data_IF_608358248874
#
_entry.id   IF_608358248874
#
_cell.length_a   1.000
_cell.length_b   1.000
_cell.length_c   1.000
_cell.angle_alpha   90.00
_cell.angle_beta   90.00
_cell.angle_gamma   90.00
#
_symmetry.space_group_name_H-M   'P 1'
#
loop_
_entity.id
_entity.type
_entity.pdbx_description
1 polymer ?
#
# COMPACT_ATOMS: atom_id res chain seq x y z
N UNK A 1 26.03 2.80 7.39
CA UNK A 1 26.08 4.19 7.13
C UNK A 1 24.25 4.35 6.67
N UNK A 2 23.73 5.38 7.49
CA UNK A 2 22.21 5.53 7.11
C UNK A 2 22.40 6.90 6.09
N UNK A 3 22.64 6.80 4.55
CA UNK A 3 22.41 7.74 3.64
C UNK A 3 20.89 8.31 4.19
N UNK A 4 20.62 9.23 4.11
CA UNK A 4 19.05 10.39 4.06
C UNK A 4 18.99 9.61 2.22
N UNK A 5 17.38 8.86 2.70
CA UNK A 5 17.39 8.43 1.43
C UNK A 5 16.75 9.78 0.32
N UNK A 6 17.36 9.75 -0.47
CA UNK A 6 17.61 11.22 -1.49
C UNK A 6 16.16 11.20 -2.11
N UNK A 7 15.57 12.61 -1.70
CA UNK A 7 14.38 12.96 -2.43
C UNK A 7 13.79 12.45 -3.67
N UNK A 8 12.93 11.91 -4.34
CA UNK A 8 13.08 11.41 -5.85
C UNK A 8 12.74 12.55 -6.94
N UNK A 9 12.10 13.94 -6.50
CA UNK A 9 12.03 14.96 -6.89
C UNK A 9 13.62 15.64 -7.05
N UNK A 10 14.48 15.10 -6.28
CA UNK A 10 15.59 16.27 -6.66
C UNK A 10 16.91 15.70 -6.86
N UNK A 11 16.87 14.49 -7.65
CA UNK A 11 17.78 13.38 -8.28
C UNK A 11 17.23 13.15 -9.43
N UNK A 12 18.48 12.93 -9.98
CA UNK A 12 18.58 12.47 -12.06
C UNK A 12 17.93 11.40 -11.96
N UNK A 13 17.72 11.57 -13.58
CA UNK A 13 16.93 9.94 -13.97
C UNK A 13 17.76 8.72 -13.78
N UNK A 14 19.06 8.39 -13.95
CA UNK A 14 19.66 7.83 -14.07
C UNK A 14 19.84 7.18 -12.25
N UNK A 15 19.89 8.49 -11.38
CA UNK A 15 19.90 8.36 -10.03
C UNK A 15 18.48 7.59 -9.84
N UNK A 16 18.10 8.32 -9.71
CA UNK A 16 16.12 7.46 -9.79
C UNK A 16 16.42 5.49 -9.83
N UNK A 17 16.45 5.88 -11.29
CA UNK A 17 16.94 4.37 -11.69
C UNK A 17 17.35 3.38 -11.01
N UNK A 18 18.69 3.52 -10.91
CA UNK A 18 19.81 3.76 -9.62
C UNK A 18 19.60 3.13 -8.39
N UNK A 19 18.76 3.90 -7.59
CA UNK A 19 17.66 3.75 -6.38
C UNK A 19 16.60 2.50 -6.35
N UNK A 20 15.88 2.86 -7.51
CA UNK A 20 14.69 1.51 -8.11
C UNK A 20 15.02 0.17 -8.40
N UNK A 21 16.54 0.27 -8.83
CA UNK A 21 16.86 -0.90 -9.28
C UNK A 21 16.60 -1.36 -10.52
N UNK A 22 16.30 -0.23 -11.25
CA UNK A 22 15.34 -0.72 -12.41
C UNK A 22 16.13 0.06 -13.72
N UNK A 23 15.34 -0.79 -15.13
CA UNK A 23 16.37 -0.05 -15.89
C UNK A 23 15.23 1.24 -16.65
N UNK A 24 15.64 1.74 -17.57
CA UNK A 24 15.25 2.55 -18.48
C UNK A 24 14.02 1.80 -19.34
N UNK A 25 14.33 0.53 -20.05
CA UNK A 25 13.49 -0.33 -20.19
C UNK A 25 12.39 -0.83 -19.54
N UNK A 26 12.41 -0.90 -18.60
CA UNK A 26 11.41 -1.64 -17.18
C UNK A 26 11.39 -2.42 -16.94
N UNK A 27 10.95 -3.12 -16.13
CA UNK A 27 11.13 -4.37 -15.30
C UNK A 27 10.81 -5.86 -15.92
N UNK A 28 11.49 -7.01 -15.59
CA UNK A 28 11.65 -7.98 -16.13
C UNK A 28 9.87 -9.07 -15.25
N UNK A 29 9.29 -9.86 -15.98
CA UNK A 29 8.42 -10.10 -15.71
C UNK A 29 8.51 -11.19 -13.95
N UNK A 30 9.60 -11.55 -14.30
CA UNK A 30 9.89 -12.18 -12.73
C UNK A 30 10.37 -11.09 -11.67
N UNK A 31 10.99 -10.46 -12.25
CA UNK A 31 11.08 -8.42 -11.28
C UNK A 31 10.02 -8.21 -10.94
N UNK A 32 8.88 -8.35 -11.26
CA UNK A 32 6.88 -7.29 -11.19
C UNK A 32 6.76 -9.06 -10.22
N UNK A 33 6.95 -9.81 -10.33
CA UNK A 33 7.06 -11.06 -9.79
C UNK A 33 7.27 -11.30 -8.40
N UNK A 34 8.86 -10.87 -7.99
CA UNK A 34 9.14 -10.46 -7.02
C UNK A 34 8.93 -9.59 -6.46
N UNK A 35 8.68 -8.20 -6.87
CA UNK A 35 8.32 -6.72 -6.45
C UNK A 35 6.79 -7.19 -5.78
N UNK A 36 5.83 -7.77 -6.66
CA UNK A 36 4.54 -8.17 -6.05
C UNK A 36 4.60 -8.81 -4.64
N UNK A 37 5.23 -9.52 -4.35
CA UNK A 37 5.40 -10.22 -3.52
C UNK A 37 5.22 -9.73 -2.55
N UNK A 38 7.12 -8.76 -2.82
CA UNK A 38 7.33 -7.84 -1.56
C UNK A 38 6.54 -6.79 -0.95
N UNK A 39 5.95 -6.03 -2.04
CA UNK A 39 5.26 -4.68 -1.73
C UNK A 39 4.01 -4.98 -1.67
N UNK A 40 2.78 -6.08 -2.34
CA UNK A 40 1.41 -6.15 -2.90
C UNK A 40 1.42 -5.30 -3.71
N UNK A 41 -0.24 -5.27 -4.15
CA UNK A 41 -0.75 -4.50 -5.43
C UNK A 41 -0.86 -3.10 -4.39
N UNK A 42 -0.30 -1.98 -5.56
CA UNK A 42 -0.55 -0.49 -5.83
C UNK A 42 -1.89 -0.19 -5.64
N UNK A 43 -3.11 -0.60 -4.45
CA UNK A 43 -3.85 -0.51 -4.32
C UNK A 43 -4.70 -0.16 -3.10
N UNK A 44 -5.21 1.25 -2.64
CA UNK A 44 -5.66 1.50 -1.24
C UNK A 44 -6.73 0.52 -0.94
N UNK A 45 -6.51 0.10 0.33
CA UNK A 45 -8.18 -1.21 0.89
C UNK A 45 -9.38 -0.02 0.71
N UNK A 46 -9.76 -0.57 0.44
CA UNK A 46 -11.79 0.15 0.30
C UNK A 46 -11.85 -0.17 1.86
N UNK A 47 -12.44 1.12 2.35
CA UNK A 47 -13.08 1.00 3.76
C UNK A 47 -14.13 -0.03 3.96
N UNK A 48 -14.25 -0.88 4.89
CA UNK A 48 -14.75 -1.89 5.05
C UNK A 48 -16.48 -1.02 5.41
N UNK A 49 -17.51 -1.09 4.37
CA UNK A 49 -18.92 -0.82 4.53
C UNK A 49 -19.14 -1.77 5.72
N UNK A 50 -20.00 -1.16 6.37
CA UNK A 50 -20.75 -2.01 7.73
C UNK A 50 -22.03 -2.56 6.56
N UNK A 51 -21.78 -3.25 6.63
CA UNK A 51 -23.60 -4.29 6.19
C UNK A 51 -24.06 -4.32 6.89
N UNK A 52 -25.70 -4.31 6.47
CA UNK A 52 -26.53 -4.34 7.12
C UNK A 52 -26.93 -5.16 8.12
N UNK A 53 -25.94 -6.67 7.98
CA UNK A 53 -26.04 -7.29 9.23
C UNK A 53 -24.99 -6.83 10.25
N UNK A 54 -24.18 -6.42 9.98
CA UNK A 54 -22.81 -5.37 11.15
C UNK A 54 -23.88 -4.10 12.00
N UNK A 55 -24.79 -3.19 10.98
CA UNK A 55 -25.00 -2.40 11.72
C UNK A 55 -26.40 -3.36 12.62
N UNK A 56 -27.13 -3.93 12.41
CA UNK A 56 -28.21 -4.65 12.85
C UNK A 56 -27.55 -5.10 14.27
N UNK A 57 -26.55 -5.64 14.65
CA UNK A 57 -25.90 -6.52 15.78
C UNK A 57 -25.59 -5.08 16.40
N UNK A 58 -25.05 -4.23 15.68
CA UNK A 58 -24.84 -2.97 16.61
C UNK A 58 -25.78 -2.52 17.13
N UNK A 59 -27.01 -2.39 17.11
CA UNK A 59 -28.51 -1.90 18.09
C UNK A 59 -28.83 -2.53 18.70
N UNK A 60 -27.93 -4.24 19.01
CA UNK A 60 -28.39 -4.54 20.07
C UNK A 60 -27.83 -4.57 21.22
N UNK A 61 -26.46 -4.63 20.94
CA UNK A 61 -25.12 -3.77 21.75
C UNK A 61 -25.45 -2.15 22.57
N UNK A 62 -26.73 -1.46 21.96
CA UNK A 62 -26.84 -0.20 22.23
C UNK A 62 -27.66 -0.18 23.37
N UNK A 63 -28.77 -1.25 23.06
CA UNK A 63 -29.86 -1.07 23.66
C UNK A 63 -29.79 -1.74 25.46
N UNK A 64 -28.24 -2.27 25.37
CA UNK A 64 -27.73 -2.67 27.10
C UNK A 64 -27.18 -2.00 28.06
N UNK A 65 -27.27 -0.30 27.32
CA UNK A 65 -26.28 1.15 27.99
C UNK A 65 -27.98 1.90 28.35
N UNK A 66 -28.81 1.59 28.39
CA UNK A 66 -29.88 2.23 28.27
C UNK A 66 -31.07 2.14 29.51
N UNK A 67 -30.43 1.53 30.68
CA UNK A 67 -30.74 1.25 31.76
C UNK A 67 -30.54 1.65 33.14
#
# INVERSE_FOLDING_TARGET
MNHPALLFWNISVAESLQQLQTTPNGLTNDEVARRLTRYGFNRLKPKQQSTILTLLLAQFKSLISSF
#
